data_IF_790468715549
#
_entry.id   IF_790468715549
#
_cell.length_a   1.000
_cell.length_b   1.000
_cell.length_c   1.000
_cell.angle_alpha   90.00
_cell.angle_beta   90.00
_cell.angle_gamma   90.00
#
_symmetry.space_group_name_H-M   'P 1'
#
loop_
_entity.id
_entity.type
_entity.pdbx_description
1 polymer ?
#
# COMPACT_ATOMS: atom_id res chain seq x y z
N UNK A 1 -10.25 -22.14 -12.23
CA UNK A 1 -9.65 -21.53 -11.43
C UNK A 1 -8.19 -20.49 -12.32
N UNK A 2 -8.03 -19.36 -12.37
CA UNK A 2 -7.23 -19.01 -13.37
C UNK A 2 -6.18 -18.10 -12.43
N UNK A 3 -5.26 -19.12 -11.42
CA UNK A 3 -4.29 -18.58 -10.46
C UNK A 3 -3.74 -17.47 -11.32
N UNK A 4 -3.04 -17.48 -12.38
CA UNK A 4 -2.60 -16.67 -13.13
C UNK A 4 -3.10 -15.12 -13.01
N UNK A 5 -3.78 -15.49 -13.53
CA UNK A 5 -4.95 -13.76 -13.39
C UNK A 5 -5.04 -13.58 -11.83
N UNK A 6 -5.30 -14.12 -10.94
CA UNK A 6 -5.12 -13.79 -9.52
C UNK A 6 -3.96 -13.15 -9.08
N UNK A 7 -2.65 -13.71 -9.59
CA UNK A 7 -1.35 -13.07 -8.81
C UNK A 7 -0.87 -11.98 -9.66
N UNK A 8 -1.38 -11.64 -11.02
CA UNK A 8 -0.69 -10.55 -11.50
C UNK A 8 -1.09 -8.65 -11.02
N UNK A 9 -1.86 -8.58 -10.53
CA UNK A 9 -2.40 -7.38 -9.68
C UNK A 9 -1.03 -7.33 -8.14
N UNK A 10 -0.70 -8.54 -7.63
CA UNK A 10 -0.04 -8.32 -6.82
C UNK A 10 1.42 -8.11 -7.28
N UNK A 11 1.81 -9.06 -8.19
CA UNK A 11 3.05 -8.96 -9.34
C UNK A 11 3.24 -7.26 -9.77
N UNK A 12 2.15 -6.33 -10.20
CA UNK A 12 1.99 -5.17 -10.83
C UNK A 12 2.53 -3.92 -9.45
N UNK A 13 1.65 -4.55 -8.56
CA UNK A 13 1.53 -3.47 -7.06
C UNK A 13 2.83 -3.81 -6.60
N UNK A 14 3.86 -4.87 -6.47
CA UNK A 14 4.73 -5.25 -6.51
C UNK A 14 6.05 -4.30 -6.58
N UNK A 15 5.80 -4.35 -8.24
CA UNK A 15 6.65 -3.56 -8.96
C UNK A 15 6.64 -2.41 -8.80
N UNK A 16 5.39 -1.13 -8.40
CA UNK A 16 5.58 0.10 -8.75
C UNK A 16 6.03 0.74 -7.76
N UNK A 17 6.32 0.34 -6.59
CA UNK A 17 7.05 0.77 -5.33
C UNK A 17 8.67 1.08 -6.02
N UNK A 18 9.20 0.11 -6.47
CA UNK A 18 10.06 0.07 -6.94
C UNK A 18 10.43 0.64 -8.38
N UNK A 19 9.70 0.59 -9.54
CA UNK A 19 9.83 1.22 -10.62
C UNK A 19 9.12 3.18 -10.07
N UNK A 20 8.66 3.13 -9.32
CA UNK A 20 8.70 4.86 -8.91
C UNK A 20 9.82 5.21 -8.03
N UNK A 21 10.62 4.87 -7.36
CA UNK A 21 11.73 4.88 -6.79
C UNK A 21 13.18 4.56 -7.55
N UNK A 22 12.93 3.91 -8.72
CA UNK A 22 14.21 4.20 -9.81
C UNK A 22 13.64 5.68 -10.84
N UNK A 23 12.29 5.61 -11.51
CA UNK A 23 12.56 6.77 -11.85
C UNK A 23 12.91 8.30 -10.96
N UNK A 24 12.67 8.04 -9.66
CA UNK A 24 12.61 8.99 -8.83
C UNK A 24 12.17 10.24 -8.51
N UNK A 25 12.47 11.66 -8.17
CA UNK A 25 11.91 12.75 -8.00
C UNK A 25 11.19 12.64 -6.25
N UNK A 26 10.84 14.11 -6.67
CA UNK A 26 10.29 14.20 -4.95
C UNK A 26 8.79 13.40 -4.82
N UNK A 27 7.71 13.47 -3.76
CA UNK A 27 6.96 12.64 -3.21
C UNK A 27 5.88 13.06 -4.45
N UNK A 28 5.58 14.58 -4.78
CA UNK A 28 4.78 15.11 -5.38
C UNK A 28 4.88 14.97 -6.74
N UNK A 29 6.05 14.59 -7.35
CA UNK A 29 6.16 14.22 -8.94
C UNK A 29 5.61 12.84 -9.30
N UNK A 30 6.15 11.81 -8.15
CA UNK A 30 5.44 10.70 -8.01
C UNK A 30 4.08 10.82 -8.05
N UNK A 31 3.66 11.34 -7.12
CA UNK A 31 2.07 11.11 -7.39
C UNK A 31 1.77 11.63 -8.00
N UNK A 32 1.78 12.87 -8.75
CA UNK A 32 1.18 13.57 -9.88
C UNK A 32 1.12 12.65 -11.40
N UNK A 33 2.49 11.67 -11.66
CA UNK A 33 2.36 11.10 -12.63
C UNK A 33 1.94 9.91 -12.77
N UNK A 34 1.51 9.62 -11.52
CA UNK A 34 0.94 8.27 -11.17
C UNK A 34 -0.71 8.47 -11.36
N UNK A 35 -0.98 9.62 -10.76
CA UNK A 35 -2.43 9.71 -10.96
C UNK A 35 -2.76 10.17 -12.44
N UNK A 36 -1.91 10.81 -13.23
CA UNK A 36 -2.20 10.97 -14.28
C UNK A 36 -2.11 10.00 -15.15
N UNK A 37 -1.00 8.81 -15.66
CA UNK A 37 -1.23 7.67 -16.12
C UNK A 37 -2.38 7.09 -15.47
N UNK A 38 -2.44 7.17 -14.15
CA UNK A 38 -3.95 6.31 -14.04
C UNK A 38 -5.45 6.98 -14.48
N UNK A 39 -5.79 7.90 -15.02
CA UNK A 39 -6.62 8.68 -15.51
C UNK A 39 -6.55 8.47 -16.87
N UNK A 40 -5.62 8.37 -17.43
CA UNK A 40 -5.57 8.11 -18.79
C UNK A 40 -6.47 6.63 -19.21
N UNK A 41 -5.76 5.77 -18.71
CA UNK A 41 -6.38 4.29 -18.47
C UNK A 41 -7.80 4.68 -18.10
N UNK A 42 -8.18 4.94 -16.78
CA UNK A 42 -9.85 5.17 -16.37
C UNK A 42 -10.25 5.39 -17.69
N UNK A 43 -9.87 6.72 -18.00
CA UNK A 43 -10.90 7.10 -18.67
C UNK A 43 -11.00 6.26 -20.80
N UNK A 44 -9.85 5.16 -21.04
CA UNK A 44 -10.14 4.45 -22.14
C UNK A 44 -10.91 3.28 -21.43
N UNK A 45 -10.97 2.98 -20.12
CA UNK A 45 -11.64 1.51 -19.42
C UNK A 45 -13.22 2.27 -19.49
N UNK A 46 -13.67 3.25 -19.24
CA UNK A 46 -14.59 3.95 -19.08
C UNK A 46 -15.47 4.24 -20.77
N UNK A 47 -14.83 4.53 -21.86
CA UNK A 47 -15.18 4.40 -22.96
C UNK A 47 -15.58 3.36 -23.75
N UNK A 48 -15.08 2.20 -23.07
CA UNK A 48 -15.07 1.06 -23.55
C UNK A 48 -16.04 0.31 -23.13
N UNK A 49 -16.45 0.31 -21.82
CA UNK A 49 -17.41 -0.30 -21.21
C UNK A 49 -18.73 0.43 -20.22
N UNK A 50 -18.74 1.95 -20.76
CA UNK A 50 -19.67 2.72 -20.19
C UNK A 50 -20.30 2.22 -19.10
N UNK A 51 -19.63 1.86 -18.13
CA UNK A 51 -20.40 1.51 -16.83
C UNK A 51 -21.81 2.72 -17.01
N UNK A 52 -23.21 2.48 -15.73
CA UNK A 52 -23.96 3.15 -15.31
C UNK A 52 -23.23 4.10 -14.01
N UNK A 53 -22.91 5.28 -13.82
CA UNK A 53 -22.54 5.99 -12.91
C UNK A 53 -23.74 7.68 -12.36
N UNK A 54 -24.39 6.47 -11.38
CA UNK A 54 -25.07 8.01 -10.96
C UNK A 54 -23.89 9.25 -10.21
N UNK A 55 -24.87 10.46 -9.98
CA UNK A 55 -24.32 11.55 -9.49
C UNK A 55 -23.96 11.50 -7.74
N UNK A 56 -24.34 10.53 -7.13
CA UNK A 56 -24.14 10.68 -5.83
C UNK A 56 -22.68 9.52 -5.76
N UNK A 57 -22.78 8.42 -6.91
CA UNK A 57 -21.39 7.54 -6.65
C UNK A 57 -20.50 8.24 -7.60
N UNK A 58 -21.07 9.14 -8.07
CA UNK A 58 -19.48 9.93 -8.85
C UNK A 58 -18.74 10.80 -7.61
N UNK A 59 -19.59 11.38 -6.84
CA UNK A 59 -18.56 12.51 -6.02
C UNK A 59 -18.26 11.60 -4.69
N UNK A 60 -18.77 10.16 -4.64
CA UNK A 60 -18.56 9.31 -3.01
C UNK A 60 -16.72 9.22 -3.80
N UNK A 61 -16.96 8.28 -5.10
CA UNK A 61 -15.84 7.61 -5.64
C UNK A 61 -14.77 8.81 -5.97
N UNK A 62 -14.90 10.19 -6.48
CA UNK A 62 -13.99 11.16 -6.70
C UNK A 62 -13.50 11.54 -5.31
N UNK A 63 -14.38 11.66 -3.98
CA UNK A 63 -13.79 11.62 -2.29
C UNK A 63 -12.92 10.74 -2.50
N UNK A 64 -13.33 9.58 -2.57
CA UNK A 64 -12.06 8.35 -2.02
C UNK A 64 -11.27 8.77 -2.90
N UNK A 65 -10.87 8.72 -3.95
CA UNK A 65 -9.96 8.95 -4.98
C UNK A 65 -8.68 9.52 -4.51
N UNK A 66 -9.43 11.21 -4.13
CA UNK A 66 -8.99 12.52 -4.02
C UNK A 66 -7.99 11.94 -2.43
N UNK A 67 -8.64 11.19 -1.71
CA UNK A 67 -8.07 10.50 -0.11
C UNK A 67 -7.08 9.84 -0.48
N UNK A 68 -7.07 8.89 -1.27
CA UNK A 68 -6.37 7.92 -2.08
C UNK A 68 -4.92 8.67 -2.17
N UNK A 69 -4.99 9.92 -3.12
CA UNK A 69 -3.94 10.83 -3.49
C UNK A 69 -3.13 11.30 -2.80
N UNK A 70 -3.58 11.60 -1.60
CA UNK A 70 -2.85 12.67 -0.17
C UNK A 70 -2.08 11.11 0.14
N UNK A 71 -2.73 9.94 0.65
CA UNK A 71 -2.00 8.58 1.20
C UNK A 71 -0.94 7.86 0.49
N UNK A 72 -1.39 7.84 -0.57
CA UNK A 72 -0.62 7.68 -1.59
C UNK A 72 0.91 8.39 -1.94
N UNK A 73 0.84 9.67 -1.69
CA UNK A 73 2.13 11.12 -1.60
C UNK A 73 2.64 10.47 0.28
N UNK A 74 2.17 10.07 0.62
CA UNK A 74 2.69 9.58 2.35
C UNK A 74 3.13 8.71 2.22
N UNK A 75 2.91 7.24 1.11
CA UNK A 75 3.94 6.11 1.19
C UNK A 75 5.11 6.78 0.25
N UNK A 76 4.90 7.48 -0.76
CA UNK A 76 6.44 7.78 -1.02
C UNK A 76 6.84 8.37 -0.87
N UNK A 77 6.85 9.42 0.30
CA UNK A 77 7.54 10.04 1.38
C UNK A 77 8.29 8.83 1.89
N UNK A 78 7.57 8.07 2.77
CA UNK A 78 8.39 7.15 3.93
C UNK A 78 8.81 6.33 3.05
N UNK A 79 9.01 5.85 1.64
CA UNK A 79 9.50 5.68 1.22
C UNK A 79 11.42 6.26 1.11
N UNK A 80 11.36 7.35 0.50
CA UNK A 80 12.35 8.03 1.37
C UNK A 80 12.88 8.20 2.34
N UNK A 81 12.06 8.28 3.51
CA UNK A 81 12.51 8.11 4.64
C UNK A 81 13.45 6.71 5.64
N UNK A 82 12.70 5.96 4.53
CA UNK A 82 13.14 4.68 5.73
C UNK A 82 12.91 3.37 4.04
N UNK A 83 13.10 3.62 3.42
CA UNK A 83 13.13 2.77 2.59
C UNK A 83 12.10 2.37 2.06
N UNK A 84 12.09 1.21 0.50
CA UNK A 84 10.60 1.27 0.14
C UNK A 84 10.90 -0.60 0.76
N UNK A 85 11.92 -1.52 1.64
CA UNK A 85 11.82 -2.69 2.29
C UNK A 85 11.80 -2.20 3.93
N UNK A 86 11.00 -1.11 4.35
CA UNK A 86 11.07 -0.95 5.61
C UNK A 86 9.33 -0.36 5.52
N UNK A 87 8.97 0.73 4.28
CA UNK A 87 8.09 1.06 4.19
C UNK A 87 6.67 0.27 4.08
N UNK A 88 7.37 -0.67 2.54
CA UNK A 88 5.66 -1.45 2.32
C UNK A 88 5.02 -2.42 3.39
N UNK A 89 5.77 -3.62 4.25
CA UNK A 89 5.24 -3.98 4.98
C UNK A 89 4.27 -3.22 5.76
N UNK A 90 5.12 -1.74 6.46
CA UNK A 90 4.18 -1.56 7.52
C UNK A 90 3.03 -0.76 6.80
N UNK A 91 3.08 0.03 5.46
CA UNK A 91 1.98 0.24 4.84
C UNK A 91 0.86 -0.61 4.64
N UNK A 92 1.30 -1.53 3.98
CA UNK A 92 0.31 -2.84 3.65
C UNK A 92 0.14 -3.32 4.68
N UNK A 93 0.64 -3.68 6.20
CA UNK A 93 -0.31 -4.16 7.47
C UNK A 93 -0.91 -2.94 8.43
N UNK A 94 -1.08 -1.41 8.15
CA UNK A 94 -1.70 -0.70 9.00
C UNK A 94 -3.15 -0.78 7.88
N UNK A 95 -2.65 -0.49 6.85
CA UNK A 95 -3.77 -0.49 5.38
C UNK A 95 -5.27 -1.81 5.66
N UNK A 96 -4.26 -3.04 5.92
CA UNK A 96 -4.78 -4.63 6.20
C UNK A 96 -5.80 -4.16 7.38
N UNK A 97 -5.01 -4.12 8.47
CA UNK A 97 -5.65 -3.82 9.87
C UNK A 97 -6.48 -2.55 9.86
N UNK A 98 -6.97 -1.60 9.43
CA UNK A 98 -7.46 -0.46 9.39
C UNK A 98 -8.69 -0.89 8.47
N UNK A 99 -8.87 -1.42 7.34
CA UNK A 99 -9.72 -1.78 6.25
C UNK A 99 -10.53 -3.32 7.28
N UNK A 100 -9.77 -3.94 7.65
CA UNK A 100 -10.59 -4.87 8.45
C UNK A 100 -11.41 -4.70 9.86
N UNK A 101 -10.78 -4.07 10.37
CA UNK A 101 -11.15 -3.54 11.19
C UNK A 101 -12.73 -2.64 10.86
N UNK A 102 -12.40 -1.40 9.96
CA UNK A 102 -13.71 -0.86 9.42
C UNK A 102 -15.07 -1.49 8.51
N UNK A 103 -14.23 -2.40 8.14
CA UNK A 103 -15.18 -3.64 7.40
C UNK A 103 -15.84 -4.45 8.18
N UNK A 104 -15.09 -4.68 9.54
CA UNK A 104 -15.94 -5.32 10.47
C UNK A 104 -17.06 -4.42 11.59
N UNK A 105 -16.52 -3.22 11.78
CA UNK A 105 -17.35 -2.25 12.72
C UNK A 105 -18.97 -1.50 11.58
N UNK A 106 -18.26 -1.21 10.58
CA UNK A 106 -18.85 -0.50 9.67
C UNK A 106 -20.04 -1.24 8.94
N UNK A 107 -19.33 -1.78 7.87
CA UNK A 107 -19.60 -2.56 7.00
C UNK A 107 -20.15 -4.12 7.23
N UNK A 108 -20.14 -4.79 8.29
CA UNK A 108 -20.73 -5.70 8.59
C UNK A 108 -19.75 -7.21 8.02
N UNK A 109 -18.79 -7.15 7.79
CA UNK A 109 -17.96 -8.08 7.36
C UNK A 109 -17.59 -9.12 8.06
N UNK A 110 -17.72 -9.33 9.35
CA UNK A 110 -17.73 -10.23 10.38
C UNK A 110 -18.69 -10.23 11.29
N UNK A 111 -19.77 -10.75 10.59
CA UNK A 111 -21.52 -10.83 11.44
C UNK A 111 -21.39 -12.08 13.27
N UNK A 112 -19.99 -13.52 12.74
CA UNK A 112 -20.19 -14.40 13.99
C UNK A 112 -18.74 -14.15 14.54
N UNK A 113 -19.31 -14.94 15.31
CA UNK A 113 -17.73 -14.96 16.51
C UNK A 113 -16.90 -15.22 15.56
N UNK A 114 -17.35 -16.97 15.29
CA UNK A 114 -16.00 -17.68 14.29
C UNK A 114 -15.06 -16.58 13.68
N UNK A 115 -15.88 -15.53 12.42
CA UNK A 115 -15.11 -14.56 11.65
C UNK A 115 -14.52 -13.60 12.55
N UNK A 116 -15.18 -12.95 13.49
CA UNK A 116 -14.51 -12.18 14.34
C UNK A 116 -13.20 -12.66 15.03
N UNK A 117 -12.78 -14.08 15.77
CA UNK A 117 -11.89 -14.49 16.45
C UNK A 117 -10.94 -14.99 15.42
N UNK A 118 -11.04 -15.07 14.39
CA UNK A 118 -10.16 -15.39 13.12
C UNK A 118 -9.38 -14.32 12.58
N UNK A 119 -10.57 -13.10 12.12
CA UNK A 119 -9.84 -11.69 11.93
C UNK A 119 -9.22 -10.84 12.62
N UNK A 120 -9.69 -11.00 14.34
CA UNK A 120 -8.49 -10.64 14.92
C UNK A 120 -7.43 -11.20 15.41
N UNK A 121 -7.19 -12.34 14.94
CA UNK A 121 -6.19 -13.07 15.37
C UNK A 121 -4.91 -12.84 13.89
N UNK A 122 -5.25 -12.95 13.02
CA UNK A 122 -4.89 -12.36 11.77
C UNK A 122 -4.24 -11.06 12.18
N UNK A 123 -5.09 -10.33 12.34
CA UNK A 123 -4.98 -8.81 12.61
C UNK A 123 -3.41 -8.82 13.61
N UNK A 124 -3.43 -9.49 14.42
CA UNK A 124 -2.41 -9.92 15.76
C UNK A 124 -1.28 -10.32 14.77
N UNK A 125 -1.15 -11.46 13.98
CA UNK A 125 -0.28 -12.08 13.35
C UNK A 125 0.54 -10.97 12.38
N UNK A 126 0.07 -9.83 11.71
CA UNK A 126 -0.12 -8.92 11.04
C UNK A 126 0.74 -7.75 11.70
N UNK A 127 0.34 -7.46 12.87
CA UNK A 127 1.25 -6.22 13.33
C UNK A 127 2.70 -7.22 14.25
N UNK A 128 2.57 -8.59 14.20
CA UNK A 128 4.11 -9.29 15.03
C UNK A 128 4.57 -9.46 13.08
N UNK A 129 4.03 -9.58 12.57
CA UNK A 129 4.90 -9.68 11.51
C UNK A 129 5.47 -8.62 11.17
N UNK A 130 4.83 -7.41 10.74
CA UNK A 130 5.43 -6.45 10.55
C UNK A 130 6.66 -5.45 11.72
N UNK A 131 6.23 -6.16 12.90
CA UNK A 131 7.47 -5.86 13.72
C UNK A 131 8.39 -6.51 13.70
N UNK A 132 8.49 -7.61 13.36
CA UNK A 132 9.68 -8.60 12.66
C UNK A 132 10.47 -8.47 11.77
N UNK A 133 9.47 -7.55 10.90
CA UNK A 133 10.53 -7.03 9.58
C UNK A 133 10.95 -5.42 9.87
N UNK A 134 10.43 -4.63 10.91
CA UNK A 134 10.78 -3.60 10.83
C UNK A 134 12.11 -3.98 11.93
N UNK A 135 12.51 -5.23 12.81
CA UNK A 135 13.76 -4.64 13.72
C UNK A 135 15.22 -4.57 13.14
N UNK A 136 16.09 -3.73 13.83
CA UNK A 136 17.38 -3.84 13.37
C UNK A 136 18.22 -4.46 14.19
N UNK A 137 19.46 -4.67 13.92
CA UNK A 137 20.64 -5.56 14.52
C UNK A 137 21.09 -4.59 15.73
N UNK A 138 21.53 -4.75 16.69
CA UNK A 138 22.17 -3.53 17.55
C UNK A 138 23.52 -4.03 17.75
N UNK A 139 23.97 -3.04 17.36
CA UNK A 139 25.51 -3.05 17.30
C UNK A 139 26.08 -2.98 18.45
N UNK A 140 26.38 -3.82 19.05
CA UNK A 140 26.76 -3.80 20.08
C UNK A 140 28.59 -3.04 20.12
N UNK A 141 28.58 -2.24 21.32
CA UNK A 141 30.09 -1.55 21.42
C UNK A 141 31.20 -2.07 21.70
N UNK A 142 30.62 -3.72 21.56
CA UNK A 142 32.26 -4.27 22.33
C UNK A 142 33.03 -4.59 21.10
N UNK A 143 32.79 -4.41 19.88
CA UNK A 143 34.07 -4.62 18.73
C UNK A 143 34.74 -3.80 18.45
N UNK A 144 35.15 -2.46 18.76
CA UNK A 144 35.83 -1.26 18.66
C UNK A 144 36.19 -0.72 19.90
N UNK A 145 36.71 -1.24 20.92
CA UNK A 145 37.03 -1.08 22.19
C UNK A 145 38.66 -0.95 21.83
N UNK A 146 39.37 -1.06 20.85
CA UNK A 146 40.67 -0.54 20.64
C UNK A 146 40.96 0.70 19.95
N UNK A 147 40.26 1.61 19.14
CA UNK A 147 40.87 2.88 18.65
C UNK A 147 39.69 3.52 18.35
N UNK A 148 39.97 4.78 19.52
CA UNK A 148 39.64 6.63 19.19
C UNK A 148 38.49 6.80 19.86
N UNK A 149 38.47 7.73 20.78
CA UNK A 149 37.02 8.62 21.29
C UNK A 149 36.02 8.59 20.21
N UNK A 150 34.94 8.41 21.24
CA UNK A 150 33.33 8.24 20.53
C UNK A 150 33.57 9.61 19.76
N UNK A 151 32.96 9.65 18.53
CA UNK A 151 32.93 10.54 17.63
C UNK A 151 31.45 10.57 17.68
N UNK A 152 31.15 12.21 17.79
CA UNK A 152 29.68 12.90 17.92
C UNK A 152 28.83 12.29 16.67
N UNK A 153 29.52 11.76 15.77
CA UNK A 153 29.11 11.44 14.12
C UNK A 153 28.06 10.35 14.25
N UNK A 154 28.98 9.28 15.26
CA UNK A 154 28.20 7.78 15.19
C UNK A 154 26.88 7.78 15.69
N UNK A 155 26.21 9.11 16.71
CA UNK A 155 25.35 8.76 18.12
C UNK A 155 24.31 10.30 16.94
N UNK A 156 24.88 10.73 16.31
CA UNK A 156 24.00 11.27 15.35
C UNK A 156 23.39 10.89 14.14
N UNK A 157 24.20 10.08 13.38
CA UNK A 157 23.59 9.20 12.37
C UNK A 157 22.45 7.92 13.49
N UNK A 158 22.36 7.56 14.48
CA UNK A 158 21.64 6.51 15.00
C UNK A 158 19.99 7.71 15.19
N UNK A 159 20.05 8.68 16.26
CA UNK A 159 19.57 9.41 16.15
C UNK A 159 18.47 9.86 15.17
N UNK A 160 19.22 9.99 13.81
CA UNK A 160 19.03 10.60 12.97
C UNK A 160 18.01 9.15 12.15
N UNK A 161 18.68 7.66 12.22
CA UNK A 161 17.84 6.57 11.57
C UNK A 161 16.48 6.80 12.58
N UNK A 162 16.43 6.72 13.81
CA UNK A 162 15.20 6.44 14.67
C UNK A 162 14.08 7.92 14.67
N UNK A 163 14.85 8.95 14.18
CA UNK A 163 13.83 10.20 13.90
C UNK A 163 13.07 9.53 12.60
N UNK A 164 13.87 9.26 11.32
CA UNK A 164 13.26 8.88 10.42
C UNK A 164 12.85 7.59 10.35
N UNK A 165 12.64 6.85 11.25
CA UNK A 165 11.74 5.55 11.51
C UNK A 165 10.27 6.48 12.12
N UNK A 166 10.29 6.72 12.68
CA UNK A 166 9.51 7.64 13.56
C UNK A 166 8.36 8.24 12.60
N UNK A 167 9.21 9.18 12.01
CA UNK A 167 8.48 10.06 11.10
C UNK A 167 7.54 9.08 9.78
N UNK A 168 8.71 8.20 9.27
CA UNK A 168 8.16 7.35 8.50
C UNK A 168 6.30 6.27 8.82
N UNK A 169 7.00 6.01 9.78
CA UNK A 169 5.75 5.26 10.97
C UNK A 169 4.36 6.41 10.43
N UNK A 170 4.62 7.62 10.99
CA UNK A 170 3.94 8.31 11.27
C UNK A 170 2.77 8.88 9.93
N UNK A 171 3.64 9.35 9.17
CA UNK A 171 3.09 9.72 7.90
C UNK A 171 2.25 8.68 7.20
N UNK A 172 2.63 7.28 7.42
CA UNK A 172 2.07 5.76 6.91
C UNK A 172 0.97 5.62 7.67
N UNK A 173 0.93 6.22 9.12
CA UNK A 173 -0.59 6.14 9.93
C UNK A 173 -1.69 7.28 9.39
N UNK A 174 -1.29 8.32 8.69
CA UNK A 174 -1.81 9.00 8.61
C UNK A 174 -2.45 8.72 7.00
N UNK A 175 -1.73 8.50 6.03
CA UNK A 175 -1.53 7.83 4.98
C UNK A 175 -2.83 7.08 4.96
N UNK A 176 -2.84 5.99 6.06
CA UNK A 176 -3.57 4.87 6.41
C UNK A 176 -4.97 5.04 6.40
N UNK A 177 -5.30 6.45 6.80
CA UNK A 177 -6.67 6.73 6.89
C UNK A 177 -7.37 7.04 5.36
N UNK A 178 -6.31 7.59 4.39
CA UNK A 178 -6.87 8.34 2.97
C UNK A 178 -7.11 6.36 2.21
N UNK A 179 -6.27 5.44 2.56
CA UNK A 179 -6.63 4.07 2.16
C UNK A 179 -7.54 4.06 2.56
N UNK A 180 -8.06 3.57 3.72
CA UNK A 180 -9.42 3.54 4.25
C UNK A 180 -10.36 3.89 3.34
N UNK A 181 -10.40 5.18 3.57
CA UNK A 181 -11.48 6.31 2.59
C UNK A 181 -11.81 5.57 1.15
N UNK A 182 -10.60 5.56 0.44
CA UNK A 182 -10.29 5.10 -0.56
C UNK A 182 -11.07 3.30 -1.30
N UNK A 183 -11.24 2.79 -0.47
CA UNK A 183 -11.83 1.29 0.27
C UNK A 183 -13.47 1.63 0.71
N UNK A 184 -13.25 2.50 1.48
CA UNK A 184 -14.89 2.69 2.25
C UNK A 184 -15.98 2.86 1.47
N UNK A 185 -15.52 4.28 0.94
CA UNK A 185 -16.62 5.12 0.06
C UNK A 185 -17.64 3.75 -0.76
N UNK A 186 -16.86 3.33 -1.78
CA UNK A 186 -17.22 2.02 -2.77
C UNK A 186 -17.93 1.09 -2.60
N UNK A 187 -17.51 0.91 -1.08
CA UNK A 187 -18.01 -0.25 -0.89
C UNK A 187 -19.48 0.00 0.28
N UNK A 188 -19.50 0.89 1.06
CA UNK A 188 -20.57 1.43 1.67
C UNK A 188 -21.66 2.20 0.71
N UNK A 189 -21.28 2.57 -0.36
CA UNK A 189 -22.30 2.65 -1.48
C UNK A 189 -22.40 1.42 -2.34
N UNK A 190 -22.00 0.37 -2.05
CA UNK A 190 -22.39 -0.81 -3.27
C UNK A 190 -22.30 -0.36 -4.80
N UNK A 191 -21.24 0.17 -4.91
CA UNK A 191 -20.30 0.85 -6.46
C UNK A 191 -19.52 -0.45 -7.28
N UNK A 192 -20.06 -0.82 -8.23
CA UNK A 192 -19.05 -1.67 -9.26
C UNK A 192 -17.65 -1.07 -9.31
N UNK A 193 -17.01 -1.96 -9.43
CA UNK A 193 -15.16 -1.17 -9.28
C UNK A 193 -15.05 -0.67 -10.77
N UNK A 194 -15.86 -0.91 -11.88
CA UNK A 194 -15.77 -0.08 -12.95
C UNK A 194 -16.37 1.36 -13.26
N UNK A 195 -17.19 0.98 -12.88
CA UNK A 195 -17.84 2.57 -12.17
C UNK A 195 -17.44 3.32 -11.51
N UNK A 196 -16.54 2.91 -10.36
CA UNK A 196 -16.53 3.57 -9.72
C UNK A 196 -14.25 3.99 -10.12
N UNK A 197 -13.92 3.34 -11.06
CA UNK A 197 -12.43 3.33 -11.45
C UNK A 197 -12.59 5.07 -12.01
N UNK A 198 -13.32 5.22 -12.99
CA UNK A 198 -13.32 6.48 -13.45
C UNK A 198 -13.49 8.22 -12.54
N UNK A 199 -14.40 7.48 -11.92
CA UNK A 199 -14.69 8.71 -10.95
C UNK A 199 -13.55 8.81 -9.82
N UNK A 200 -12.96 7.74 -9.19
CA UNK A 200 -11.67 7.39 -8.21
C UNK A 200 -10.58 8.34 -8.97
N UNK A 201 -10.09 7.80 -10.45
CA UNK A 201 -8.95 8.30 -11.04
C UNK A 201 -9.02 10.01 -11.31
N UNK A 202 -10.21 10.67 -11.45
CA UNK A 202 -10.62 12.05 -11.55
C UNK A 202 -9.70 12.54 -9.76
N UNK A 203 -10.74 11.76 -8.95
CA UNK A 203 -10.42 12.02 -7.51
C UNK A 203 -9.19 11.96 -7.35
N UNK A 204 -8.33 11.29 -7.86
CA UNK A 204 -6.87 10.96 -7.37
C UNK A 204 -5.62 12.58 -8.11
N UNK A 205 -6.21 12.55 -9.71
CA UNK A 205 -5.84 13.56 -10.18
C UNK A 205 -5.89 14.88 -9.41
N UNK A 206 -7.06 15.32 -9.21
CA UNK A 206 -7.58 16.75 -8.72
C UNK A 206 -6.82 16.43 -6.83
N UNK A 207 -6.75 15.42 -6.33
CA UNK A 207 -6.09 15.55 -4.92
C UNK A 207 -4.71 15.79 -5.46
N UNK A 208 -3.68 15.32 -6.46
CA UNK A 208 -2.60 15.21 -6.83
C UNK A 208 -2.23 16.88 -6.71
N UNK A 209 -3.32 17.67 -7.88
CA UNK A 209 -3.17 18.72 -8.64
C UNK A 209 -3.41 19.85 -7.53
N UNK A 210 -4.35 19.71 -6.37
CA UNK A 210 -4.11 20.55 -4.83
C UNK A 210 -3.27 21.03 -4.25
N UNK A 211 -2.46 19.23 -3.91
CA UNK A 211 -1.66 19.36 -3.25
C UNK A 211 0.10 20.05 -3.89
N UNK A 212 -0.06 19.79 -4.74
CA UNK A 212 0.72 20.28 -5.79
C UNK A 212 0.87 22.12 -6.28
N UNK A 213 -0.27 22.63 -6.41
CA UNK A 213 -0.38 24.12 -6.79
C UNK A 213 -0.80 24.88 -5.55
N UNK A 214 -1.14 24.53 -4.51
CA UNK A 214 -1.85 25.38 -3.14
C UNK A 214 -0.89 24.87 -1.73
N UNK A 215 -0.49 23.96 -1.75
CA UNK A 215 0.40 22.84 -0.76
C UNK A 215 2.16 23.16 -1.09
N UNK A 216 1.86 22.36 -1.91
CA UNK A 216 3.68 22.38 -1.87
C UNK A 216 3.99 23.57 -3.63
N UNK A 217 3.73 24.59 -3.74
CA UNK A 217 3.81 25.61 -5.41
C UNK A 217 5.12 24.55 -5.92
N UNK A 218 4.60 23.46 -6.26
CA UNK A 218 5.15 23.05 -7.07
C UNK A 218 4.22 22.90 -8.47
N UNK A 219 5.31 22.62 -10.31
CA UNK A 219 4.56 23.25 -11.26
C UNK A 219 4.07 21.27 -11.60
N UNK A 220 2.84 21.33 -11.93
CA UNK A 220 2.05 20.10 -11.97
C UNK A 220 2.77 19.25 -13.46
N UNK A 221 3.30 19.86 -14.34
CA UNK A 221 4.13 19.62 -15.79
C UNK A 221 5.27 19.87 -15.15
N UNK A 222 5.93 18.96 -15.08
CA UNK A 222 7.54 18.72 -14.53
C UNK A 222 8.16 17.00 -15.20
N UNK A 223 9.22 17.34 -15.80
CA UNK A 223 9.79 15.96 -16.73
C UNK A 223 9.63 14.75 -15.67
N UNK A 224 10.02 15.17 -14.24
CA UNK A 224 9.80 13.84 -13.38
C UNK A 224 8.05 13.21 -13.17
N UNK A 225 7.71 14.52 -13.25
CA UNK A 225 5.90 13.91 -12.97
C UNK A 225 5.81 12.97 -14.43
N UNK A 226 6.41 13.58 -15.61
CA UNK A 226 5.87 12.65 -16.92
C UNK A 226 6.25 11.46 -17.00
N UNK A 227 7.89 10.95 -15.98
CA UNK A 227 8.19 9.82 -16.33
C UNK A 227 7.71 9.14 -14.94
N UNK A 228 7.44 9.69 -13.87
CA UNK A 228 6.23 8.74 -13.04
C UNK A 228 4.86 8.14 -14.03
N UNK A 229 4.52 8.56 -15.00
CA UNK A 229 3.06 8.35 -15.48
C UNK A 229 3.60 6.73 -15.61
N UNK A 230 4.64 6.28 -16.04
CA UNK A 230 4.95 5.06 -15.78
C UNK A 230 4.02 3.99 -14.56
N UNK A 231 4.25 4.49 -13.39
CA UNK A 231 3.61 4.12 -12.01
C UNK A 231 2.36 4.18 -12.43
N UNK A 232 1.84 4.80 -13.33
CA UNK A 232 0.07 4.97 -13.26
C UNK A 232 -0.16 3.89 -13.93
N UNK A 233 0.14 3.87 -15.65
CA UNK A 233 -0.14 3.17 -15.99
C UNK A 233 -0.02 1.45 -15.40
N UNK A 234 1.66 0.79 -14.74
CA UNK A 234 1.51 -0.05 -13.81
C UNK A 234 0.04 -0.55 -12.43
N UNK A 235 -0.14 0.85 -12.05
CA UNK A 235 -0.79 0.79 -10.82
C UNK A 235 -2.52 0.72 -11.95
N UNK A 236 -2.95 0.96 -12.81
CA UNK A 236 -4.13 1.00 -13.30
C UNK A 236 -4.41 -0.40 -14.01
N UNK A 237 -3.03 -0.96 -14.52
CA UNK A 237 -3.80 -2.13 -15.21
C UNK A 237 -3.68 -3.40 -14.09
N UNK A 238 -2.92 -2.90 -12.94
CA UNK A 238 -3.43 -3.66 -11.73
C UNK A 238 -4.24 -3.92 -11.52
N UNK A 239 -5.23 -2.66 -11.28
CA UNK A 239 -6.37 -2.25 -10.40
C UNK A 239 -7.58 -3.10 -11.96
N UNK A 240 -7.24 -3.01 -13.13
CA UNK A 240 -8.32 -3.78 -13.97
C UNK A 240 -8.03 -5.20 -13.93
N UNK A 241 -6.65 -5.80 -13.79
CA UNK A 241 -6.35 -7.12 -13.33
C UNK A 241 -7.11 -7.88 -12.78
N UNK A 242 -6.90 -7.00 -10.73
CA UNK A 242 -7.74 -7.28 -9.91
C UNK A 242 -9.04 -6.85 -10.02
N UNK A 243 -9.82 -6.67 -10.92
CA UNK A 243 -11.68 -6.47 -11.18
C UNK A 243 -11.76 -8.03 -11.92
N UNK A 244 -10.60 -8.20 -12.87
CA UNK A 244 -10.67 -9.35 -13.71
C UNK A 244 -10.65 -10.25 -12.87
N UNK A 245 -9.95 -10.73 -12.07
CA UNK A 245 -9.43 -11.82 -10.75
C UNK A 245 -10.88 -11.49 -10.07
N UNK A 246 -11.21 -10.63 -9.18
CA UNK A 246 -12.53 -10.51 -8.97
C UNK A 246 -13.83 -11.85 -9.49
N UNK A 247 -14.21 -11.58 -10.78
CA UNK A 247 -14.91 -12.21 -11.57
C UNK A 247 -14.93 -13.28 -11.80
N UNK A 248 -13.30 -13.85 -12.14
CA UNK A 248 -13.16 -15.11 -12.21
C UNK A 248 -12.89 -16.25 -10.96
N UNK A 249 -12.46 -15.65 -9.73
CA UNK A 249 -12.29 -16.53 -8.70
C UNK A 249 -12.22 -15.62 -7.51
N UNK A 250 -13.43 -14.39 -7.51
CA UNK A 250 -14.01 -13.85 -5.75
C UNK A 250 -13.16 -13.29 -5.24
N UNK A 251 -14.14 -12.42 -4.95
CA UNK A 251 -13.45 -11.25 -4.14
C UNK A 251 -12.34 -11.97 -3.08
N UNK A 252 -12.68 -12.58 -2.13
CA UNK A 252 -11.98 -13.33 -1.19
C UNK A 252 -10.76 -13.69 -1.74
N UNK A 253 -10.89 -14.42 -2.71
CA UNK A 253 -9.30 -15.08 -3.64
C UNK A 253 -8.13 -14.12 -4.38
N UNK A 254 -8.94 -13.25 -4.48
CA UNK A 254 -8.54 -11.90 -5.68
C UNK A 254 -7.74 -10.85 -4.33
N UNK A 255 -8.58 -10.81 -3.40
CA UNK A 255 -7.93 -9.73 -2.20
C UNK A 255 -7.19 -10.52 -1.76
N UNK A 256 -6.64 -11.67 -0.88
CA UNK A 256 -5.98 -12.54 -0.33
C UNK A 256 -4.74 -12.88 -1.11
N UNK A 257 -4.82 -12.67 -2.69
CA UNK A 257 -3.61 -13.13 -3.90
C UNK A 257 -2.85 -11.80 -3.87
N UNK A 258 -3.69 -10.63 -3.77
CA UNK A 258 -2.68 -9.28 -3.40
C UNK A 258 -2.23 -9.31 -2.51
N UNK A 259 -2.12 -9.60 -1.31
CA UNK A 259 -0.78 -9.19 -0.36
C UNK A 259 0.50 -9.54 -0.61
N UNK A 260 0.62 -10.68 -1.92
CA UNK A 260 1.68 -11.17 -2.33
C UNK A 260 2.99 -9.86 -2.97
N UNK A 261 1.97 -8.41 -3.18
CA UNK A 261 2.69 -7.11 -3.34
C UNK A 261 3.88 -6.96 -2.25
N UNK A 262 3.60 -7.02 -1.68
CA UNK A 262 4.58 -6.62 0.10
C UNK A 262 6.24 -7.42 -0.16
N UNK A 263 5.66 -8.62 -0.26
CA UNK A 263 6.91 -9.71 -0.93
C UNK A 263 8.11 -8.89 -1.62
N UNK A 264 7.43 -9.35 -2.92
CA UNK A 264 7.68 -8.76 -4.12
C UNK A 264 8.26 -6.95 -3.89
N UNK A 265 7.96 -6.17 -3.41
CA UNK A 265 8.45 -4.58 -2.77
C UNK A 265 9.11 -4.62 -2.23
N UNK A 266 9.02 -5.22 -0.85
CA UNK A 266 9.89 -5.19 0.04
C UNK A 266 11.37 -6.02 0.21
N UNK A 267 11.82 -6.97 -0.96
CA UNK A 267 12.62 -7.95 -1.27
C UNK A 267 13.07 -6.99 -2.67
N UNK A 268 12.33 -6.77 -3.73
CA UNK A 268 12.71 -5.52 -4.52
C UNK A 268 13.35 -4.43 -4.19
N UNK A 269 12.79 -4.23 -2.49
CA UNK A 269 13.89 -2.83 -2.02
C UNK A 269 15.25 -3.10 -1.59
N UNK A 270 15.33 -4.19 -1.64
CA UNK A 270 16.63 -5.02 -0.65
C UNK A 270 17.73 -5.48 -2.09
N UNK A 271 16.87 -5.87 -2.82
CA UNK A 271 17.73 -6.52 -4.23
C UNK A 271 17.82 -5.46 -5.15
N UNK A 272 16.95 -5.29 -5.61
CA UNK A 272 16.62 -3.98 -6.70
C UNK A 272 16.77 -3.11 -6.41
N UNK A 273 16.69 -2.70 -5.61
CA UNK A 273 17.00 -0.95 -5.26
C UNK A 273 18.36 -1.07 -4.08
N UNK A 274 18.87 -2.25 -3.53
CA UNK A 274 20.32 -1.88 -3.10
C UNK A 274 20.53 -1.77 -1.83
N UNK A 275 18.69 -1.60 -1.03
CA UNK A 275 18.91 -1.46 0.79
C UNK A 275 19.72 -2.26 1.54
N UNK A 276 20.67 -1.62 2.01
CA UNK A 276 21.09 -2.49 2.89
C UNK A 276 20.53 -2.83 3.95
N UNK A 277 20.76 -4.70 4.26
CA UNK A 277 20.12 -5.20 6.01
C UNK A 277 21.42 -6.56 5.82
N UNK A 278 21.42 -6.35 7.16
CA UNK A 278 22.32 -7.03 7.91
C UNK A 278 22.24 -8.45 7.49
N UNK A 279 22.32 -10.20 8.01
CA UNK A 279 21.99 -11.00 7.49
C UNK A 279 20.58 -11.23 9.15
N UNK A 280 20.88 -11.12 9.99
CA UNK A 280 19.68 -10.96 11.00
C UNK A 280 18.56 -10.17 10.51
N UNK A 281 19.08 -9.16 10.19
CA UNK A 281 17.81 -8.39 9.39
C UNK A 281 17.33 -9.44 8.72
N UNK A 282 17.52 -9.38 7.69
CA UNK A 282 17.01 -10.63 6.38
C UNK A 282 16.53 -11.55 6.98
N UNK A 283 16.59 -12.28 7.82
CA UNK A 283 16.00 -13.56 8.54
C UNK A 283 14.73 -13.19 9.21
N UNK A 284 15.01 -11.84 9.86
CA UNK A 284 13.39 -11.11 10.24
C UNK A 284 12.62 -10.59 9.41
N UNK A 285 13.03 -10.19 8.24
CA UNK A 285 12.49 -9.76 7.03
C UNK A 285 11.56 -10.64 6.57
N UNK A 286 12.45 -11.53 6.71
CA UNK A 286 11.80 -13.40 5.93
C UNK A 286 10.53 -14.15 6.71
N UNK A 287 10.35 -14.06 7.53
CA UNK A 287 9.79 -14.61 8.96
C UNK A 287 9.06 -13.39 9.12
N UNK A 288 9.05 -12.09 9.26
CA UNK A 288 8.34 -11.58 8.99
C UNK A 288 7.09 -11.07 7.83
N UNK A 289 7.48 -11.11 6.83
CA UNK A 289 6.72 -11.25 5.58
C UNK A 289 5.95 -12.44 5.58
N UNK A 290 6.66 -13.75 5.79
CA UNK A 290 5.66 -14.86 5.69
C UNK A 290 4.35 -15.14 7.32
N UNK A 291 4.56 -13.92 7.70
CA UNK A 291 4.09 -14.43 8.73
C UNK A 291 2.67 -12.89 8.31
N UNK A 292 3.32 -11.66 7.59
CA UNK A 292 2.14 -10.86 7.01
C UNK A 292 1.38 -11.48 6.15
N UNK A 293 2.22 -12.58 5.19
CA UNK A 293 1.35 -12.97 4.40
C UNK A 293 0.13 -14.08 5.38
N UNK A 294 0.48 -14.84 6.11
CA UNK A 294 -0.31 -15.81 6.78
C UNK A 294 -1.51 -14.87 7.16
N UNK A 295 -1.28 -13.96 7.77
CA UNK A 295 -2.46 -12.74 8.53
C UNK A 295 -3.13 -12.48 7.43
N UNK A 296 -2.90 -11.75 6.53
CA UNK A 296 -3.19 -11.29 5.11
C UNK A 296 -4.19 -12.58 4.78
N UNK A 297 -3.99 -13.58 4.59
CA UNK A 297 -4.71 -14.69 4.01
C UNK A 297 -6.03 -15.21 4.62
N UNK A 298 -5.55 -15.45 6.53
CA UNK A 298 -6.64 -15.00 7.27
C UNK A 298 -7.87 -14.39 7.23
N UNK A 299 -7.22 -12.99 6.65
CA UNK A 299 -8.18 -12.01 6.76
C UNK A 299 -9.33 -12.01 5.84
N UNK A 300 -8.53 -12.92 4.15
CA UNK A 300 -9.48 -12.94 3.14
C UNK A 300 -10.57 -14.18 3.51
N UNK A 301 -9.88 -15.44 4.32
CA UNK A 301 -10.92 -16.40 4.84
C UNK A 301 -11.96 -15.81 5.92
N UNK A 302 -11.96 -15.03 6.43
CA UNK A 302 -12.19 -14.44 7.77
C UNK A 302 -13.89 -14.41 7.25
N UNK A 303 -13.59 -13.52 6.38
CA UNK A 303 -15.04 -13.46 5.80
C UNK A 303 -15.90 -14.36 4.99
N UNK A 304 -15.15 -16.19 5.07
CA UNK A 304 -16.05 -17.04 3.93
C UNK A 304 -17.13 -18.04 5.35
N UNK A 305 -17.99 -17.88 4.61
CA UNK A 305 -18.96 -19.73 5.02
C UNK A 305 -18.31 -20.40 5.88
N UNK A 306 -17.23 -20.97 5.64
CA UNK A 306 -16.18 -21.98 6.18
C UNK A 306 -16.39 -21.55 7.75
N UNK A 307 -15.82 -20.21 7.63
CA UNK A 307 -15.58 -19.69 8.98
C UNK A 307 -16.22 -19.30 9.47
N UNK A 308 -17.58 -18.89 9.10
CA UNK A 308 -18.48 -18.53 9.51
C UNK A 308 -19.17 -19.75 10.37
N UNK A 309 -19.07 -20.86 10.15
CA UNK A 309 -19.72 -22.03 10.73
C UNK A 309 -18.77 -22.88 11.99
N UNK A 310 -17.40 -21.82 12.24
CA UNK A 310 -16.84 -22.91 12.98
C UNK A 310 -16.43 -22.64 14.51
N UNK A 311 -17.72 -21.92 15.14
CA UNK A 311 -17.89 -21.64 16.17
C UNK A 311 -19.61 -20.94 16.50
#
# INVERSE_FOLDING_TARGET
MNMLIAILPAFLWGILPLAISKVGGRPIHQILGTTWGTVIVAIVVYLIAQPEITTANFWWCFLSGAMWAGAQMLQYRSFELIGVSGGMPISTGMQLTANSVVGALFLGDWPTLGQRVVGFSAIALIIFGIWMTTRKERVSPSSTAAASAATPAADNEGNAAKSNMKAGILVLAIGTIGYVGFSFFPARFHVDGRAAFLPQALGMVSGALLFSLFYLKQRPFSMPSIKNMLGGFIFALAVLLYLISINLNGVSIAASMTQMNVILATLGGIYVLGERKTRWELWNVYIGLLIVLIGGIMIGLSSTEAVANLL
#
